data_IF_093890384303
#
_entry.id   IF_093890384303
#
_cell.length_a   1.000
_cell.length_b   1.000
_cell.length_c   1.000
_cell.angle_alpha   90.00
_cell.angle_beta   90.00
_cell.angle_gamma   90.00
#
_symmetry.space_group_name_H-M   'P 1'
#
loop_
_entity.id
_entity.type
_entity.pdbx_description
1 polymer ?
#
# COMPACT_ATOMS: atom_id res chain seq x y z
N UNK A 1 -7.74 -5.71 4.08
CA UNK A 1 -7.86 -6.65 3.30
C UNK A 1 -7.22 -8.22 4.54
N UNK A 2 -7.55 -9.05 4.23
CA UNK A 2 -7.02 -10.31 4.87
C UNK A 2 -6.16 -11.38 4.08
N UNK A 3 -5.57 -11.98 4.89
CA UNK A 3 -4.72 -13.01 4.38
C UNK A 3 -3.84 -13.69 5.84
N UNK A 4 -3.77 -15.37 5.82
CA UNK A 4 -3.06 -15.59 6.53
C UNK A 4 -3.48 -15.44 8.03
N UNK A 5 -4.93 -15.18 8.53
CA UNK A 5 -5.27 -15.04 10.09
C UNK A 5 -4.74 -13.55 10.33
N UNK A 6 -4.43 -12.43 9.16
CA UNK A 6 -3.81 -11.21 9.42
C UNK A 6 -4.89 -10.06 8.84
N UNK A 7 -5.69 -9.26 9.55
CA UNK A 7 -6.32 -8.22 8.44
C UNK A 7 -5.96 -6.99 8.99
N UNK A 8 -5.52 -6.36 8.05
CA UNK A 8 -4.96 -5.13 7.41
C UNK A 8 -5.86 -3.81 7.43
N UNK A 9 -6.35 -3.25 8.30
CA UNK A 9 -7.09 -1.75 7.95
C UNK A 9 -6.08 -0.79 7.79
N UNK A 10 -6.30 0.15 6.86
CA UNK A 10 -5.89 1.47 7.08
C UNK A 10 -7.23 2.78 7.37
N UNK A 11 -7.26 3.89 8.55
CA UNK A 11 -7.98 4.59 8.56
C UNK A 11 -7.81 5.65 8.10
N UNK A 12 -8.53 7.35 8.34
CA UNK A 12 -8.43 7.91 7.26
C UNK A 12 -7.32 9.12 8.19
N UNK A 13 -6.85 8.56 9.44
CA UNK A 13 -5.73 9.59 9.91
C UNK A 13 -4.47 9.38 9.38
N UNK A 14 -4.10 8.27 8.64
CA UNK A 14 -3.03 8.07 8.09
C UNK A 14 -2.62 6.23 8.89
N UNK A 15 -3.34 5.71 9.82
CA UNK A 15 -3.20 4.96 10.93
C UNK A 15 -3.29 3.53 10.10
N UNK A 16 -2.21 2.57 10.14
CA UNK A 16 -2.53 1.29 9.48
C UNK A 16 -2.32 0.38 10.69
N UNK A 17 -3.16 -0.43 10.51
CA UNK A 17 -3.32 -1.65 12.13
C UNK A 17 -3.56 -3.18 11.28
N UNK A 18 -2.00 -3.86 11.78
CA UNK A 18 -2.66 -5.39 11.73
C UNK A 18 -3.38 -6.20 12.84
N UNK A 19 -4.26 -6.27 12.86
CA UNK A 19 -4.79 -7.09 13.24
C UNK A 19 -5.53 -8.74 13.39
N UNK A 20 -5.88 -8.93 14.41
CA UNK A 20 -6.29 -10.31 14.62
C UNK A 20 -7.70 -10.92 13.98
N UNK A 21 -8.00 -11.27 13.05
CA UNK A 21 -9.48 -10.91 12.44
C UNK A 21 -10.22 -11.29 13.18
N UNK A 22 -10.31 -12.49 14.26
CA UNK A 22 -11.34 -13.22 14.90
C UNK A 22 -11.65 -12.40 16.08
N UNK A 23 -10.64 -11.58 16.70
CA UNK A 23 -10.68 -11.02 18.26
C UNK A 23 -10.68 -9.59 18.15
N UNK A 24 -10.34 -8.91 16.53
CA UNK A 24 -9.95 -7.28 16.58
C UNK A 24 -8.85 -6.58 17.32
N UNK A 25 -7.97 -7.76 17.94
CA UNK A 25 -7.05 -7.15 18.78
C UNK A 25 -5.87 -7.11 17.97
N UNK A 26 -5.07 -5.89 18.34
CA UNK A 26 -3.92 -5.21 17.12
C UNK A 26 -3.04 -6.45 17.66
N UNK A 27 -2.13 -7.08 16.47
CA UNK A 27 -0.52 -7.19 16.15
C UNK A 27 0.25 -5.77 16.75
N UNK A 28 0.11 -4.89 15.39
CA UNK A 28 0.50 -3.77 15.61
C UNK A 28 -0.30 -2.34 15.09
N UNK A 29 -0.14 -1.11 15.11
CA UNK A 29 -0.16 -0.06 14.70
C UNK A 29 0.44 0.72 13.80
N UNK A 30 0.87 1.23 13.05
CA UNK A 30 2.03 1.68 11.89
C UNK A 30 1.18 3.15 11.85
N UNK A 31 1.57 4.53 12.43
CA UNK A 31 1.58 5.69 11.61
C UNK A 31 1.99 6.16 9.96
N UNK A 32 1.25 6.10 8.98
CA UNK A 32 1.36 6.44 7.78
C UNK A 32 2.10 8.03 7.16
N UNK A 33 2.17 8.78 9.01
CA UNK A 33 1.88 10.34 8.90
C UNK A 33 1.56 11.17 8.00
N UNK A 34 0.32 10.78 6.87
CA UNK A 34 -0.55 11.24 5.84
C UNK A 34 -1.67 10.05 6.09
N UNK A 35 -2.91 11.26 5.73
CA UNK A 35 -3.97 10.17 5.23
C UNK A 35 -4.65 9.57 4.35
N UNK A 36 -4.52 8.29 4.63
CA UNK A 36 -4.79 7.13 3.93
C UNK A 36 -6.52 6.76 3.30
N UNK A 37 -6.29 6.83 2.11
CA UNK A 37 -8.24 6.71 1.51
C UNK A 37 -7.77 5.26 0.70
N UNK A 38 -7.03 4.85 0.66
CA UNK A 38 -7.12 3.45 -0.36
C UNK A 38 -7.32 2.19 0.51
N UNK A 39 -8.01 1.32 0.34
CA UNK A 39 -7.57 0.36 0.82
C UNK A 39 -6.27 -0.94 1.03
N UNK A 40 -5.76 -1.21 1.75
CA UNK A 40 -4.57 -1.77 1.44
C UNK A 40 -4.86 -3.27 0.75
N UNK A 41 -4.57 -3.27 -0.62
CA UNK A 41 -3.73 -4.69 -1.20
C UNK A 41 -3.00 -5.78 -0.86
N UNK A 42 -3.21 -6.81 -0.81
CA UNK A 42 -2.56 -7.96 -0.65
C UNK A 42 -1.72 -8.53 -1.78
N UNK A 43 -0.47 -8.68 -1.85
CA UNK A 43 -0.41 -9.51 -2.80
C UNK A 43 0.65 -10.17 -2.49
N UNK A 44 0.90 -11.62 -2.86
CA UNK A 44 1.95 -12.45 -2.02
C UNK A 44 2.76 -12.51 -0.35
N UNK A 45 3.27 -12.02 -0.48
CA UNK A 45 3.58 -11.52 1.20
C UNK A 45 3.93 -10.36 1.36
N UNK A 46 3.31 -9.57 0.80
CA UNK A 46 3.40 -8.09 0.73
C UNK A 46 2.11 -7.02 0.47
N UNK A 47 2.09 -5.86 2.02
CA UNK A 47 0.53 -5.16 1.86
C UNK A 47 1.21 -4.19 1.35
N UNK A 48 0.62 -3.38 0.25
CA UNK A 48 0.71 -2.25 -0.52
C UNK A 48 -0.75 -0.88 0.30
N UNK A 49 -0.39 0.03 0.47
CA UNK A 49 -0.74 1.59 0.81
C UNK A 49 -0.41 2.26 0.15
N UNK A 50 -1.33 3.63 -0.35
CA UNK A 50 -1.16 4.58 -0.78
C UNK A 50 -1.94 5.39 0.50
N UNK A 51 -0.93 6.67 0.30
CA UNK A 51 -1.58 7.97 0.86
C UNK A 51 -1.73 9.24 0.32
N UNK A 52 -1.82 10.52 1.00
CA UNK A 52 -2.23 11.53 0.41
C UNK A 52 -0.77 12.61 0.25
N UNK A 53 0.13 12.18 0.64
CA UNK A 53 1.77 12.97 -0.14
C UNK A 53 2.19 12.26 -0.78
N UNK A 54 1.43 11.10 -1.32
CA UNK A 54 1.80 10.48 -2.66
C UNK A 54 2.90 9.23 -2.14
N UNK A 55 3.02 8.66 -1.19
CA UNK A 55 4.02 7.27 -0.93
C UNK A 55 3.00 6.53 -0.75
N UNK A 56 3.62 5.09 -1.53
CA UNK A 56 3.10 4.03 -1.40
C UNK A 56 4.13 2.97 -0.46
N UNK A 57 3.69 3.04 0.71
CA UNK A 57 3.96 2.19 1.72
C UNK A 57 3.69 0.45 1.59
N UNK A 58 5.00 -0.42 1.91
CA UNK A 58 4.91 -1.58 1.46
C UNK A 58 5.03 -2.33 2.91
N UNK A 59 4.24 -2.96 3.67
CA UNK A 59 4.53 -3.40 4.39
C UNK A 59 4.57 -5.43 4.32
N UNK A 60 5.60 -5.79 4.76
CA UNK A 60 5.86 -7.20 5.16
C UNK A 60 4.14 -8.30 5.73
N UNK A 61 3.60 -9.02 5.10
CA UNK A 61 2.29 -9.98 5.50
C UNK A 61 2.77 -10.32 6.91
N UNK A 62 3.04 -9.64 7.74
CA UNK A 62 3.23 -10.50 9.24
C UNK A 62 3.03 -9.89 10.70
N UNK A 63 3.36 -10.43 11.41
CA UNK A 63 2.41 -10.11 12.85
C UNK A 63 3.67 -9.10 13.47
N UNK A 64 4.67 -8.88 13.13
CA UNK A 64 5.67 -7.63 13.44
C UNK A 64 5.32 -6.63 12.48
N UNK A 65 5.73 -5.83 13.06
CA UNK A 65 5.59 -4.27 12.06
C UNK A 65 6.95 -4.74 10.85
N UNK A 66 6.91 -4.97 9.30
CA UNK A 66 8.18 -4.39 8.84
C UNK A 66 7.42 -3.73 7.50
N UNK A 67 8.48 -2.89 7.37
CA UNK A 67 8.38 -1.50 6.19
C UNK A 67 9.68 -2.79 4.78
N UNK A 68 9.10 -3.15 3.95
CA UNK A 68 9.66 -3.57 2.88
C UNK A 68 10.16 -2.60 1.98
N UNK A 69 9.40 -1.72 1.29
CA UNK A 69 10.11 -0.26 0.88
C UNK A 69 8.74 0.49 1.32
N UNK A 70 9.39 2.17 0.63
CA UNK A 70 8.37 2.94 0.42
C UNK A 70 8.58 3.88 -0.80
N UNK A 71 7.81 4.64 -1.18
CA UNK A 71 7.57 5.03 -2.71
C UNK A 71 7.28 6.13 -3.36
N UNK A 72 7.72 7.46 -2.78
CA UNK A 72 7.16 8.32 -3.04
C UNK A 72 6.31 8.62 -5.30
N UNK A 73 5.59 8.83 -5.19
CA UNK A 73 4.52 8.81 -6.58
C UNK A 73 4.63 9.98 -7.16
N UNK A 74 5.12 11.15 -6.32
CA UNK A 74 5.07 12.77 -6.81
C UNK A 74 3.29 13.13 -6.54
N UNK A 75 2.57 12.80 -6.35
CA UNK A 75 1.10 13.13 -5.96
C UNK A 75 0.26 12.31 -5.31
N UNK A 76 -0.69 12.46 -4.70
CA UNK A 76 -1.70 11.83 -3.80
C UNK A 76 -1.81 10.67 -4.56
N UNK A 77 -2.20 9.48 -3.65
CA UNK A 77 -2.15 7.73 -3.61
C UNK A 77 -3.30 8.11 -3.19
N UNK A 78 -4.72 8.47 -3.88
CA UNK A 78 -6.05 8.17 -2.97
C UNK A 78 -6.49 6.46 -3.30
N UNK A 79 -6.08 6.32 -4.67
CA UNK A 79 -6.92 5.07 -5.22
C UNK A 79 -6.23 3.27 -4.38
N UNK A 80 -6.90 2.53 -4.45
CA UNK A 80 -6.59 1.36 -4.25
C UNK A 80 -5.70 0.72 -5.28
N UNK A 81 -4.21 0.11 -5.35
CA UNK A 81 -3.58 -0.44 -6.06
C UNK A 81 -3.81 -1.67 -6.47
N UNK A 82 -3.69 -2.14 -7.50
CA UNK A 82 -4.39 -3.00 -8.02
C UNK A 82 -3.51 -4.11 -8.67
N UNK A 83 -3.00 -5.85 -8.81
CA UNK A 83 -2.51 -6.36 -10.05
C UNK A 83 -3.44 -7.28 -10.69
N UNK A 84 -3.13 -6.92 -12.06
CA UNK A 84 -3.45 -7.42 -13.46
C UNK A 84 -2.11 -8.17 -13.81
N UNK A 85 -2.29 -9.16 -14.60
CA UNK A 85 -1.26 -9.55 -15.72
C UNK A 85 0.02 -9.05 -15.42
N UNK A 86 0.31 -9.93 -13.85
CA UNK A 86 1.94 -9.14 -12.97
C UNK A 86 2.19 -7.88 -13.34
N UNK A 87 1.55 -7.18 -13.32
CA UNK A 87 1.94 -5.69 -13.43
C UNK A 87 0.41 -4.92 -12.59
N UNK A 88 1.29 -4.21 -11.37
CA UNK A 88 0.84 -3.05 -10.21
C UNK A 88 0.28 -2.20 -11.43
N UNK A 89 -1.04 -1.53 -10.82
CA UNK A 89 -1.73 -0.38 -11.50
C UNK A 89 -1.70 0.38 -10.32
N UNK A 90 -1.08 1.78 -10.27
CA UNK A 90 -1.58 2.78 -9.40
C UNK A 90 -1.37 4.01 -9.99
N UNK A 91 -2.98 4.55 -9.49
CA UNK A 91 -3.49 5.97 -9.82
C UNK A 91 -2.59 6.75 -9.18
N UNK A 92 -2.22 7.61 -9.83
CA UNK A 92 -2.64 8.95 -8.26
C UNK A 92 -3.03 10.17 -9.15
N UNK A 93 -2.82 11.50 -8.01
CA UNK A 93 -3.73 12.37 -8.78
C UNK A 93 -3.69 13.01 -10.25
N UNK A 94 -2.64 12.61 -10.74
CA UNK A 94 -1.77 13.22 -12.38
C UNK A 94 -1.99 11.63 -12.77
N UNK A 95 -1.65 10.54 -13.14
CA UNK A 95 -1.13 9.66 -13.67
C UNK A 95 -1.58 8.46 -12.96
N UNK A 96 -1.64 7.46 -14.33
CA UNK A 96 -1.58 5.70 -13.65
C UNK A 96 -0.52 5.32 -14.39
N UNK A 97 0.33 4.86 -13.16
CA UNK A 97 1.62 3.81 -13.34
C UNK A 97 1.16 2.57 -13.92
N UNK A 98 2.44 1.86 -14.67
CA UNK A 98 2.08 -0.01 -14.72
C UNK A 98 3.40 0.17 -14.21
N UNK A 99 3.40 -1.05 -12.86
CA UNK A 99 5.12 -1.24 -12.61
C UNK A 99 4.97 -3.00 -12.76
N UNK A 100 5.79 -3.34 -13.39
CA UNK A 100 5.95 -4.99 -13.27
C UNK A 100 7.83 -5.17 -13.70
N UNK A 101 8.00 -6.25 -13.62
CA UNK A 101 9.17 -6.26 -13.42
C UNK A 101 10.15 -6.52 -15.19
N UNK A 102 11.65 -5.80 -14.95
CA UNK A 102 12.04 -5.71 -16.24
C UNK A 102 11.80 -5.00 -17.22
N UNK A 103 10.53 -4.05 -16.46
CA UNK A 103 10.16 -3.22 -17.12
C UNK A 103 11.16 -1.89 -17.16
N UNK A 104 11.11 -0.75 -18.35
CA UNK A 104 11.85 0.60 -18.35
C UNK A 104 11.39 1.96 -18.16
N UNK A 105 11.25 2.31 -17.33
CA UNK A 105 10.83 3.90 -16.67
C UNK A 105 11.23 4.79 -18.65
N UNK A 106 9.67 4.95 -19.03
CA UNK A 106 9.98 6.24 -19.97
C UNK A 106 10.89 7.37 -19.82
N UNK A 107 11.37 8.08 -20.27
CA UNK A 107 11.99 9.77 -19.20
C UNK A 107 10.45 10.32 -19.27
N UNK A 108 10.89 11.59 -18.28
CA UNK A 108 9.72 11.71 -17.71
C UNK A 108 9.70 13.28 -18.89
N UNK A 109 8.47 13.33 -19.59
CA UNK A 109 8.79 14.72 -20.52
C UNK A 109 8.21 15.72 -19.47
N UNK A 110 9.11 17.02 -19.53
CA UNK A 110 9.66 17.96 -18.78
C UNK A 110 8.60 18.95 -19.67
#
# INVERSE_FOLDING_TARGET
>A
AIKNDLLFVSDFSGLVHCLDPKTGKPHWTYDMFAASWASPLIVEDKVYLGDEDGDITVFRLSKEQEIVSEVNMGSSVYTTPVIANDTLFIANRNRVFAIREGAKSEPSEQ
#
